data_IF_297193986029
#
_entry.id   IF_297193986029
#
_cell.length_a   1.000
_cell.length_b   1.000
_cell.length_c   1.000
_cell.angle_alpha   90.00
_cell.angle_beta   90.00
_cell.angle_gamma   90.00
#
_symmetry.space_group_name_H-M   'P 1'
#
loop_
_entity.id
_entity.type
_entity.pdbx_description
1 polymer ?
#
# COMPACT_ATOMS: atom_id res chain seq x y z
N UNK A 1 -17.08 -14.83 -5.03
CA UNK A 1 -15.71 -15.35 -5.42
C UNK A 1 -15.49 -13.21 -4.93
N UNK A 2 -14.66 -13.53 -4.20
CA UNK A 2 -13.47 -11.93 -3.65
C UNK A 2 -12.22 -11.94 -4.32
N UNK A 3 -12.15 -10.86 -4.95
CA UNK A 3 -10.59 -10.36 -5.22
C UNK A 3 -10.32 -9.13 -4.78
N UNK A 4 -8.96 -9.27 -4.08
CA UNK A 4 -8.33 -8.46 -2.97
C UNK A 4 -7.10 -8.47 -3.40
N UNK A 5 -6.76 -7.30 -3.08
CA UNK A 5 -5.62 -6.77 -3.63
C UNK A 5 -4.87 -6.52 -2.24
N UNK A 6 -3.82 -6.18 -2.30
CA UNK A 6 -2.87 -5.77 -0.88
C UNK A 6 -1.59 -4.99 -1.57
N UNK A 7 -1.62 -3.83 -1.21
CA UNK A 7 0.01 -2.91 -0.93
C UNK A 7 0.48 -2.47 -0.18
N UNK A 8 2.04 -2.24 -0.49
CA UNK A 8 2.54 -1.96 1.16
C UNK A 8 3.30 -0.59 0.12
N UNK A 9 3.20 0.26 0.82
CA UNK A 9 4.26 1.86 0.53
C UNK A 9 4.64 1.98 1.71
N UNK A 10 6.17 2.37 1.71
CA UNK A 10 7.29 2.89 2.57
C UNK A 10 7.56 4.11 1.92
N UNK A 11 8.25 4.74 2.55
CA UNK A 11 9.08 6.10 2.72
C UNK A 11 10.44 5.86 1.78
N UNK A 12 10.59 6.22 1.12
CA UNK A 12 12.05 5.88 0.58
C UNK A 12 13.03 6.71 1.46
N UNK A 13 13.04 7.73 2.15
CA UNK A 13 13.82 8.39 2.83
C UNK A 13 14.19 7.70 3.98
N UNK A 14 13.15 6.92 4.42
CA UNK A 14 13.41 6.26 5.87
C UNK A 14 12.37 4.76 6.12
N UNK A 15 13.13 3.83 5.44
CA UNK A 15 12.79 2.65 4.92
C UNK A 15 12.32 2.25 6.27
N UNK A 16 12.67 2.28 7.29
CA UNK A 16 12.64 2.14 8.39
C UNK A 16 11.37 2.60 9.32
N UNK A 17 10.76 3.80 8.72
CA UNK A 17 10.00 4.74 9.35
C UNK A 17 8.51 4.55 8.86
N UNK A 18 7.73 5.65 8.41
CA UNK A 18 6.52 5.43 8.18
C UNK A 18 6.46 4.81 6.64
N UNK A 19 4.86 3.75 6.84
CA UNK A 19 4.41 2.83 6.17
C UNK A 19 2.99 2.80 5.86
N UNK A 20 2.56 2.09 4.52
CA UNK A 20 1.28 2.10 5.01
C UNK A 20 1.21 0.66 4.22
N UNK A 21 -0.28 0.25 4.64
CA UNK A 21 -0.44 -0.89 4.26
C UNK A 21 -2.44 -0.99 3.55
N UNK A 22 -2.80 -1.55 2.64
CA UNK A 22 -4.18 -1.39 2.13
C UNK A 22 -4.50 -2.58 1.81
N UNK A 23 -5.73 -3.10 1.70
CA UNK A 23 -6.10 -4.77 1.06
C UNK A 23 -7.37 -3.87 0.58
N UNK A 24 -7.65 -4.16 -0.61
CA UNK A 24 -8.90 -3.32 -1.00
C UNK A 24 -9.24 -4.65 -2.53
N UNK A 25 -10.57 -4.62 -2.81
CA UNK A 25 -10.98 -5.00 -4.20
C UNK A 25 -10.49 -4.95 -5.05
N UNK A 26 -10.09 -3.56 -5.74
CA UNK A 26 -8.99 -2.99 -6.38
C UNK A 26 -7.83 -2.87 -6.61
N UNK A 27 -7.03 -3.10 -7.39
CA UNK A 27 -5.63 -2.68 -7.50
C UNK A 27 -4.98 -0.99 -7.19
N UNK A 28 -5.47 -0.40 -7.55
CA UNK A 28 -5.53 1.29 -7.96
C UNK A 28 -6.13 1.57 -6.21
N UNK A 29 -7.02 0.74 -6.64
CA UNK A 29 -7.61 1.45 -4.50
C UNK A 29 -6.72 1.02 -3.41
N UNK A 30 -5.93 -0.12 -3.50
CA UNK A 30 -5.56 -0.85 -2.60
C UNK A 30 -3.58 0.41 -2.46
N UNK A 31 -2.97 0.55 -4.03
CA UNK A 31 -2.88 1.40 -4.06
C UNK A 31 -2.31 3.04 -3.65
N UNK A 32 -3.28 3.40 -3.88
CA UNK A 32 -3.52 4.94 -3.41
C UNK A 32 -3.75 4.65 -1.57
N UNK A 33 -4.58 3.68 -1.76
CA UNK A 33 -5.02 3.60 -0.19
C UNK A 33 -3.88 3.63 0.95
N UNK A 34 -2.73 2.77 0.55
CA UNK A 34 -1.35 2.14 1.07
C UNK A 34 -0.40 3.47 0.88
N UNK A 35 -0.42 4.11 0.00
CA UNK A 35 0.58 5.60 -0.07
C UNK A 35 -0.16 6.77 0.89
N UNK A 36 -1.62 6.54 0.83
CA UNK A 36 -2.17 8.01 1.61
C UNK A 36 -1.64 7.16 3.33
N UNK A 37 -2.23 5.86 3.85
CA UNK A 37 -1.46 6.14 4.81
C UNK A 37 -0.26 6.23 4.95
N UNK A 38 0.51 5.73 4.64
CA UNK A 38 1.96 5.91 4.82
C UNK A 38 2.16 7.70 4.76
N UNK A 39 1.60 8.46 4.01
CA UNK A 39 1.52 10.19 4.13
C UNK A 39 0.95 10.67 5.15
N UNK A 40 0.01 10.25 5.92
CA UNK A 40 -0.81 10.05 7.25
C UNK A 40 -0.11 9.80 8.62
N UNK A 41 1.26 8.99 8.08
CA UNK A 41 2.19 8.73 9.39
C UNK A 41 3.43 9.23 9.43
N UNK A 42 3.17 10.08 8.30
CA UNK A 42 4.76 10.99 8.25
C UNK A 42 5.20 11.05 7.27
N UNK A 43 5.25 9.85 6.39
CA UNK A 43 6.15 10.02 5.28
C UNK A 43 6.10 11.08 4.51
N UNK A 44 7.53 11.53 3.69
CA UNK A 44 7.70 12.19 2.58
C UNK A 44 7.68 11.94 1.40
N UNK A 45 8.06 10.78 1.13
CA UNK A 45 8.27 10.07 -0.35
C UNK A 45 7.80 8.85 -0.41
N UNK A 46 6.72 8.23 -0.08
CA UNK A 46 6.12 7.31 -0.12
C UNK A 46 6.02 6.52 -1.67
N UNK A 47 6.64 5.50 -1.73
CA UNK A 47 6.18 4.73 -2.86
C UNK A 47 5.90 2.87 -2.44
N UNK A 48 5.23 2.21 -3.50
CA UNK A 48 4.86 1.10 -3.37
C UNK A 48 6.02 0.41 -3.53
N UNK A 49 6.20 -0.50 -2.56
CA UNK A 49 7.06 -1.40 -2.41
C UNK A 49 7.04 -2.61 -2.63
N UNK A 50 5.89 -3.14 -2.41
CA UNK A 50 5.27 -4.64 -2.90
C UNK A 50 3.79 -4.52 -3.05
N UNK A 51 3.41 -5.32 -3.84
CA UNK A 51 1.86 -5.56 -4.03
C UNK A 51 1.51 -6.92 -4.57
N UNK A 52 0.19 -7.66 -3.99
CA UNK A 52 0.15 -8.64 -4.77
C UNK A 52 -1.64 -8.68 -4.63
N UNK A 53 -2.17 -9.30 -5.31
CA UNK A 53 -3.50 -9.53 -5.52
C UNK A 53 -3.81 -11.09 -5.11
N UNK A 54 -4.73 -11.42 -4.30
CA UNK A 54 -5.11 -13.22 -4.43
C UNK A 54 -6.26 -13.19 -5.35
N UNK A 55 -6.07 -13.83 -6.68
CA UNK A 55 -7.04 -14.50 -7.49
C UNK A 55 -7.91 -15.41 -7.50
N UNK A 56 -7.41 -15.93 -6.71
CA UNK A 56 -8.30 -17.28 -6.20
C UNK A 56 -9.86 -16.59 -5.29
N UNK A 57 -10.62 -16.77 -5.49
CA UNK A 57 -11.99 -16.19 -5.14
C UNK A 57 -12.30 -17.03 -4.01
#
# INVERSE_FOLDING_TARGET
>A
MKRACAALAVDMTNPCGPHGYAVKPKISSSLNAATRKCYEYGGKECVIRAWACDAKG
#
